data_IF_887269810754
#
_entry.id   IF_887269810754
#
_cell.length_a   1.000
_cell.length_b   1.000
_cell.length_c   1.000
_cell.angle_alpha   90.00
_cell.angle_beta   90.00
_cell.angle_gamma   90.00
#
_symmetry.space_group_name_H-M   'P 1'
#
loop_
_entity.id
_entity.type
_entity.pdbx_description
1 polymer ?
#
# COMPACT_ATOMS: atom_id res chain seq x y z
N UNK A 1 -18.52 12.61 13.61
CA UNK A 1 -18.65 11.98 12.08
C UNK A 1 -17.09 11.80 11.81
N UNK A 2 -15.90 12.41 12.19
CA UNK A 2 -14.86 12.47 11.73
C UNK A 2 -13.99 11.92 13.16
N UNK A 3 -14.52 12.61 14.49
CA UNK A 3 -13.98 12.45 15.51
C UNK A 3 -12.47 11.27 15.49
N UNK A 4 -12.58 10.03 15.00
CA UNK A 4 -12.31 8.46 15.12
C UNK A 4 -10.84 8.89 14.09
N UNK A 5 -10.88 9.85 13.23
CA UNK A 5 -9.97 9.89 11.76
C UNK A 5 -9.21 10.91 12.14
N UNK A 6 -9.50 12.30 13.28
CA UNK A 6 -8.79 13.46 13.90
C UNK A 6 -8.52 12.98 15.23
N UNK A 7 -8.69 12.29 15.90
CA UNK A 7 -7.94 12.18 17.48
C UNK A 7 -7.41 10.99 18.19
N UNK A 8 -8.83 9.04 17.18
CA UNK A 8 -7.90 8.27 17.44
C UNK A 8 -6.94 7.76 17.06
N UNK A 9 -5.70 7.02 18.17
CA UNK A 9 -4.58 7.04 17.66
C UNK A 9 -4.82 5.63 16.45
N UNK A 10 -4.23 5.30 15.85
CA UNK A 10 -3.99 3.85 14.97
C UNK A 10 -3.92 3.21 15.59
N UNK A 11 -4.68 1.56 15.37
CA UNK A 11 -4.75 0.73 16.38
C UNK A 11 -4.68 -0.21 14.89
N UNK A 12 -3.25 -1.28 15.46
CA UNK A 12 -2.91 -2.36 14.57
C UNK A 12 -3.25 -3.44 15.56
N UNK A 13 -3.34 -4.37 14.29
CA UNK A 13 -4.05 -6.05 14.43
C UNK A 13 -2.33 -6.60 15.28
N UNK A 14 -2.16 -7.58 15.67
CA UNK A 14 -0.95 -8.39 16.27
C UNK A 14 -0.14 -9.20 14.97
N UNK A 15 -1.20 -9.67 13.46
CA UNK A 15 -0.83 -10.43 12.22
C UNK A 15 -0.46 -9.83 11.82
N UNK A 16 0.33 -8.63 11.78
CA UNK A 16 0.90 -8.24 10.59
C UNK A 16 2.62 -8.11 11.15
N UNK A 17 3.20 -7.85 9.82
CA UNK A 17 5.12 -8.02 9.78
C UNK A 17 5.10 -6.63 10.36
N UNK A 18 6.73 -6.51 10.91
CA UNK A 18 7.03 -4.92 11.24
C UNK A 18 7.48 -4.05 10.24
N UNK A 19 7.63 -4.44 9.11
CA UNK A 19 7.51 -3.33 8.19
C UNK A 19 5.94 -3.19 7.83
N UNK A 20 5.08 -4.30 7.50
CA UNK A 20 3.71 -3.47 7.48
C UNK A 20 3.19 -3.16 8.04
N UNK A 21 3.64 -2.63 9.74
CA UNK A 21 2.77 -1.96 10.55
C UNK A 21 3.54 -0.46 10.63
N UNK A 22 5.16 -0.52 10.37
CA UNK A 22 5.96 1.09 9.83
C UNK A 22 5.28 1.26 9.08
N UNK A 23 4.91 0.90 7.69
CA UNK A 23 4.31 1.81 6.72
C UNK A 23 2.95 2.61 6.90
N UNK A 24 2.59 1.86 7.56
CA UNK A 24 0.64 1.67 7.88
C UNK A 24 0.88 2.85 9.03
N UNK A 25 2.24 3.18 10.39
CA UNK A 25 1.78 4.02 11.31
C UNK A 25 2.61 5.45 10.14
N UNK A 26 3.54 5.41 9.09
CA UNK A 26 4.05 6.13 8.55
C UNK A 26 3.46 6.86 7.32
N UNK A 27 2.48 6.26 6.93
CA UNK A 27 1.48 6.75 6.10
C UNK A 27 0.24 7.49 6.85
N UNK A 28 -0.31 7.19 8.11
CA UNK A 28 -1.32 7.22 8.52
C UNK A 28 -0.94 8.60 10.02
N UNK A 29 -0.36 9.06 9.96
CA UNK A 29 0.51 10.07 10.50
C UNK A 29 -0.49 11.16 10.41
N UNK A 30 -1.22 11.95 11.65
CA UNK A 30 -2.67 12.84 11.39
C UNK A 30 -1.36 14.03 11.11
N UNK A 31 -0.50 14.44 11.66
CA UNK A 31 0.44 15.55 10.93
C UNK A 31 0.69 15.15 9.70
N UNK A 32 0.53 15.84 8.66
CA UNK A 32 0.97 16.22 6.95
C UNK A 32 2.05 16.28 6.70
N UNK A 33 3.09 17.05 7.44
CA UNK A 33 4.39 17.04 7.45
C UNK A 33 5.33 16.02 7.92
N UNK A 34 4.79 15.56 8.52
CA UNK A 34 5.51 14.03 9.03
C UNK A 34 5.04 12.37 8.67
N UNK A 35 4.01 12.68 7.46
CA UNK A 35 3.23 11.66 6.96
C UNK A 35 4.74 11.09 5.51
N UNK A 36 4.65 9.93 5.57
CA UNK A 36 5.22 9.84 4.52
C UNK A 36 5.06 10.24 3.18
N UNK A 37 6.05 10.77 2.29
CA UNK A 37 5.79 11.49 0.98
C UNK A 37 5.77 12.66 1.12
N UNK A 38 5.66 13.24 2.62
CA UNK A 38 5.69 14.58 2.66
C UNK A 38 6.93 15.37 1.65
N UNK A 39 8.23 14.45 1.96
CA UNK A 39 9.31 15.42 1.07
C UNK A 39 9.63 15.26 -0.16
N UNK A 40 9.75 13.45 -0.64
CA UNK A 40 9.99 13.37 -1.82
C UNK A 40 8.49 11.88 -2.52
N UNK A 41 7.45 12.40 -1.88
CA UNK A 41 5.96 12.36 -2.58
C UNK A 41 6.12 10.22 -2.58
N UNK A 42 6.16 10.11 -3.96
CA UNK A 42 6.21 8.60 -4.50
C UNK A 42 7.48 8.14 -3.93
N UNK A 43 8.88 8.70 -4.18
CA UNK A 43 9.94 8.02 -3.64
C UNK A 43 10.30 7.85 -2.66
N UNK A 44 9.56 8.43 -1.64
CA UNK A 44 9.60 7.88 0.07
C UNK A 44 8.85 6.39 0.07
N UNK A 45 7.98 6.44 -0.29
CA UNK A 45 7.30 5.22 -0.07
C UNK A 45 7.83 4.18 -0.82
N UNK A 46 8.71 4.26 -2.31
CA UNK A 46 9.07 3.29 -2.95
C UNK A 46 10.19 2.44 -2.40
N UNK A 47 10.93 3.29 -1.74
CA UNK A 47 12.15 3.03 -0.95
C UNK A 47 11.91 2.24 0.76
N UNK A 48 10.73 2.22 0.87
CA UNK A 48 10.53 1.76 2.54
C UNK A 48 10.37 0.19 2.63
N UNK A 49 11.28 -0.11 3.44
CA UNK A 49 11.25 -1.50 3.86
C UNK A 49 10.21 -2.50 3.27
N UNK A 50 9.23 -2.27 3.75
CA UNK A 50 7.82 -3.10 3.68
C UNK A 50 7.71 -3.27 1.58
N UNK A 51 8.69 -2.52 0.43
CA UNK A 51 8.74 -2.61 -0.89
C UNK A 51 9.30 -3.13 -1.15
N UNK A 52 10.54 -3.16 -0.60
CA UNK A 52 12.15 -3.73 -0.57
C UNK A 52 11.73 -5.05 -1.45
N UNK A 53 10.78 -5.92 -1.48
CA UNK A 53 11.08 -6.79 -2.47
C UNK A 53 10.36 -6.65 -4.04
N UNK A 54 9.67 -5.55 -4.19
CA UNK A 54 9.11 -4.83 -5.57
C UNK A 54 10.83 -4.45 -6.16
N UNK A 55 10.74 -4.82 -7.36
CA UNK A 55 11.04 -4.31 -8.68
C UNK A 55 9.77 -3.14 -9.39
N UNK A 56 10.53 -2.00 -9.11
CA UNK A 56 9.31 -0.95 -9.74
C UNK A 56 9.47 -0.97 -11.37
N UNK A 57 9.85 -1.32 -12.15
CA UNK A 57 10.73 -1.21 -13.43
C UNK A 57 9.71 -2.24 -14.03
N UNK A 58 9.54 -3.27 -13.45
CA UNK A 58 9.18 -4.94 -13.67
C UNK A 58 7.80 -4.76 -13.53
N UNK A 59 7.87 -4.23 -12.09
CA UNK A 59 5.87 -3.83 -11.91
C UNK A 59 5.38 -2.85 -12.84
N UNK A 60 5.50 -1.87 -13.32
CA UNK A 60 5.31 -1.05 -14.47
C UNK A 60 5.24 -2.04 -15.82
N UNK A 61 6.36 -2.12 -16.34
CA UNK A 61 6.03 -3.26 -17.08
C UNK A 61 5.09 -4.70 -17.33
N UNK A 62 4.90 -4.68 -16.22
CA UNK A 62 3.42 -6.10 -15.63
C UNK A 62 4.25 -7.87 -15.58
N UNK A 63 5.42 -7.47 -15.57
CA UNK A 63 6.82 -8.67 -15.49
C UNK A 63 6.28 -9.24 -13.86
N UNK A 64 5.82 -8.95 -13.38
CA UNK A 64 5.36 -9.52 -11.94
C UNK A 64 4.20 -10.31 -11.78
N UNK A 65 4.22 -11.27 -12.22
CA UNK A 65 2.95 -12.60 -12.14
C UNK A 65 1.87 -11.69 -11.16
N UNK A 66 0.75 -11.47 -11.07
CA UNK A 66 -0.26 -11.58 -10.12
C UNK A 66 -0.54 -12.59 -9.17
N UNK A 67 -0.38 -12.02 -7.75
CA UNK A 67 -0.90 -13.30 -6.78
C UNK A 67 -1.91 -13.55 -6.81
N UNK A 68 -2.74 -13.28 -7.69
CA UNK A 68 -4.33 -13.74 -8.07
C UNK A 68 -4.63 -13.65 -9.67
N UNK A 69 -5.23 -14.82 -10.28
CA UNK A 69 -5.50 -15.05 -10.99
C UNK A 69 -7.14 -15.20 -11.02
N UNK A 70 -7.95 -14.36 -11.83
CA UNK A 70 -9.51 -14.37 -11.84
C UNK A 70 -10.43 -15.54 -12.85
N UNK A 71 -10.67 -16.06 -12.19
CA UNK A 71 -11.58 -17.44 -13.22
C UNK A 71 -12.71 -16.60 -13.97
N UNK A 72 -12.40 -16.00 -14.81
CA UNK A 72 -13.43 -15.84 -15.61
C UNK A 72 -13.38 -16.57 -16.58
N UNK A 73 -15.32 -16.65 -16.32
CA UNK A 73 -15.67 -18.05 -17.68
C UNK A 73 -16.25 -16.38 -18.44
N UNK A 74 -15.42 -16.55 -19.78
CA UNK A 74 -15.54 -15.86 -20.41
C UNK A 74 -17.82 -16.16 -21.30
N UNK A 75 -18.06 -15.35 -20.86
CA UNK A 75 -19.89 -15.04 -21.61
C UNK A 75 -19.62 -14.70 -22.85
N UNK A 76 -18.81 -14.47 -23.89
CA UNK A 76 -18.49 -13.97 -25.27
C UNK A 76 -19.47 -14.67 -25.81
N UNK A 77 -21.13 -14.50 -25.33
CA UNK A 77 -21.99 -14.81 -26.81
C UNK A 77 -21.95 -14.24 -27.92
N UNK A 78 -21.26 -14.19 -28.93
CA UNK A 78 -21.45 -14.07 -30.20
C UNK A 78 -22.91 -13.72 -30.94
N UNK A 79 -23.15 -12.24 -30.21
CA UNK A 79 -24.74 -11.68 -31.05
C UNK A 79 -24.13 -10.94 -31.52
#
# INVERSE_FOLDING_TARGET
MNDNILHKPVRLRANITVSARNILESLLQKDKRKRLGAIEDAEEIKRHEFFKPINWIDLEMKKIPPPFNPNVVSVFVFI
#
